data_IF_820822113822
#
_entry.id   IF_820822113822
#
_cell.length_a   1.000
_cell.length_b   1.000
_cell.length_c   1.000
_cell.angle_alpha   90.00
_cell.angle_beta   90.00
_cell.angle_gamma   90.00
#
_symmetry.space_group_name_H-M   'P 1'
#
loop_
_entity.id
_entity.type
_entity.pdbx_description
1 polymer ?
#
# COMPACT_ATOMS: atom_id res chain seq x y z
N UNK A 1 -1.14 11.71 -48.92
CA UNK A 1 -1.86 10.40 -48.43
C UNK A 1 -1.25 10.11 -47.04
N UNK A 2 -1.52 11.17 -45.72
CA UNK A 2 -1.77 10.79 -44.85
C UNK A 2 -1.90 9.47 -43.98
N UNK A 3 -0.98 8.93 -43.53
CA UNK A 3 -1.78 7.79 -41.84
C UNK A 3 -0.67 7.54 -41.35
N UNK A 4 0.54 8.55 -40.48
CA UNK A 4 1.44 8.21 -39.82
C UNK A 4 0.16 8.51 -38.57
N UNK A 5 -0.16 6.56 -38.03
CA UNK A 5 -0.44 6.67 -36.96
C UNK A 5 -0.27 7.06 -35.45
N UNK A 6 -0.52 8.51 -34.50
CA UNK A 6 0.19 8.75 -33.52
C UNK A 6 0.10 7.38 -32.89
N UNK A 7 1.07 7.26 -32.17
CA UNK A 7 1.28 6.03 -31.65
C UNK A 7 1.52 6.61 -29.90
N UNK A 8 0.51 7.53 -29.45
CA UNK A 8 1.10 7.44 -27.74
C UNK A 8 1.25 6.42 -27.12
N UNK A 9 2.58 6.36 -26.64
CA UNK A 9 3.31 5.55 -25.98
C UNK A 9 2.18 5.26 -24.20
N UNK A 10 1.59 4.31 -23.95
CA UNK A 10 0.58 4.36 -22.65
C UNK A 10 1.46 5.45 -21.91
N UNK A 11 0.43 6.25 -21.41
CA UNK A 11 0.81 6.72 -19.59
C UNK A 11 1.62 5.68 -18.91
N UNK A 12 2.43 6.09 -18.58
CA UNK A 12 3.06 5.11 -17.25
C UNK A 12 4.54 4.24 -18.35
N UNK A 13 5.63 4.11 -17.34
CA UNK A 13 6.62 2.78 -17.55
C UNK A 13 5.86 1.40 -17.26
N UNK A 14 5.69 0.51 -17.98
CA UNK A 14 6.17 -0.62 -17.80
C UNK A 14 6.96 -1.22 -16.77
N UNK A 15 7.06 -1.74 -16.05
CA UNK A 15 8.35 -2.35 -14.59
C UNK A 15 8.14 -3.71 -14.06
N UNK A 16 9.66 -4.70 -14.40
CA UNK A 16 9.36 -6.28 -14.52
C UNK A 16 10.70 -6.14 -13.69
N UNK A 17 10.23 -7.25 -12.43
CA UNK A 17 11.06 -7.83 -11.64
C UNK A 17 11.26 -8.85 -12.14
N UNK A 18 11.81 -9.64 -12.23
CA UNK A 18 12.76 -10.84 -12.65
C UNK A 18 13.84 -11.87 -11.35
N UNK A 19 13.23 -12.57 -10.73
CA UNK A 19 13.85 -13.34 -9.57
C UNK A 19 14.55 -12.73 -9.15
N UNK A 20 14.31 -11.21 -9.09
CA UNK A 20 15.77 -10.10 -7.90
C UNK A 20 15.62 -10.23 -6.79
N UNK A 21 16.95 -10.81 -6.49
CA UNK A 21 17.44 -10.87 -5.09
C UNK A 21 18.65 -10.18 -4.65
N UNK A 22 18.39 -9.47 -3.46
CA UNK A 22 18.96 -8.64 -2.84
C UNK A 22 19.80 -9.29 -0.82
N UNK A 23 20.82 -9.06 -0.96
CA UNK A 23 21.15 -9.31 0.75
C UNK A 23 22.46 -8.61 0.81
N UNK A 24 22.59 -8.39 2.29
CA UNK A 24 23.20 -8.36 3.17
C UNK A 24 23.71 -8.70 4.07
N UNK A 25 25.53 -8.53 3.93
CA UNK A 25 25.80 -9.54 5.06
C UNK A 25 25.54 -10.76 5.35
N UNK A 26 24.47 -11.27 4.22
CA UNK A 26 24.79 -12.61 3.45
C UNK A 26 23.12 -13.05 4.17
N UNK A 27 22.55 -11.82 4.47
CA UNK A 27 20.80 -11.95 4.91
C UNK A 27 19.98 -11.62 3.70
N UNK A 28 19.41 -12.18 3.28
CA UNK A 28 18.53 -11.81 1.86
C UNK A 28 17.50 -10.85 2.24
N UNK A 29 17.58 -9.22 1.84
CA UNK A 29 16.39 -8.36 2.08
C UNK A 29 14.90 -9.23 1.19
N UNK A 30 15.47 -9.07 -0.05
CA UNK A 30 14.63 -9.78 -1.64
C UNK A 30 15.31 -11.00 -1.62
N UNK A 31 14.19 -11.86 -1.61
CA UNK A 31 14.67 -13.11 -2.39
C UNK A 31 13.89 -13.87 -3.53
N UNK A 32 14.54 -13.65 -4.27
CA UNK A 32 13.65 -14.15 -5.59
C UNK A 32 12.04 -13.60 -6.07
N UNK A 33 12.07 -12.00 -6.31
CA UNK A 33 11.31 -11.37 -5.79
C UNK A 33 11.09 -11.49 -7.43
N UNK A 34 9.97 -11.90 -7.96
CA UNK A 34 9.10 -11.91 -9.29
C UNK A 34 8.02 -10.92 -9.52
N UNK A 35 7.98 -9.74 -9.75
CA UNK A 35 6.74 -8.96 -9.79
C UNK A 35 6.68 -8.31 -11.76
N UNK A 36 5.62 -7.99 -12.26
CA UNK A 36 5.18 -7.23 -13.25
C UNK A 36 4.21 -6.10 -12.68
N UNK A 37 4.44 -4.90 -13.07
CA UNK A 37 3.24 -4.17 -12.71
C UNK A 37 3.12 -3.19 -14.40
N UNK A 38 1.80 -3.07 -14.93
CA UNK A 38 1.49 -2.60 -15.94
C UNK A 38 1.59 -0.63 -15.93
N UNK A 39 2.21 -0.43 -17.50
CA UNK A 39 2.00 1.00 -17.39
C UNK A 39 0.65 1.39 -17.21
N UNK A 40 0.97 2.77 -16.28
CA UNK A 40 -0.17 3.72 -15.23
C UNK A 40 -0.72 3.02 -14.00
N UNK A 41 -0.08 1.93 -13.81
CA UNK A 41 -1.05 1.16 -12.48
C UNK A 41 -0.06 1.93 -11.22
N UNK A 42 -0.81 1.42 -10.19
CA UNK A 42 -0.72 2.14 -8.88
C UNK A 42 -0.60 1.06 -8.18
N UNK A 43 0.83 0.58 -8.13
CA UNK A 43 1.45 -0.60 -7.15
C UNK A 43 1.70 -0.25 -5.60
N UNK A 44 1.30 -0.61 -4.73
CA UNK A 44 1.77 -0.52 -3.34
C UNK A 44 2.73 -2.12 -2.98
N UNK A 45 4.03 -1.65 -2.13
CA UNK A 45 4.49 -2.40 -1.66
C UNK A 45 4.20 -2.49 -0.26
N UNK A 46 3.76 -3.79 0.13
CA UNK A 46 3.00 -3.85 2.05
C UNK A 46 3.67 -4.86 2.49
N UNK A 47 4.13 -4.32 3.99
CA UNK A 47 4.42 -6.28 4.16
C UNK A 47 5.37 -5.59 5.82
N UNK A 48 5.40 -6.12 6.74
CA UNK A 48 6.12 -6.16 8.00
C UNK A 48 7.58 -5.36 7.85
N UNK A 49 7.97 -4.85 8.89
CA UNK A 49 9.03 -4.17 9.09
C UNK A 49 10.41 -4.97 8.69
N UNK A 50 11.42 -4.60 7.55
CA UNK A 50 12.30 -5.45 7.15
C UNK A 50 12.25 -6.47 6.00
N UNK A 51 11.20 -6.48 5.62
CA UNK A 51 10.42 -7.31 4.74
C UNK A 51 11.08 -7.02 3.01
N UNK A 52 11.78 -5.57 3.34
CA UNK A 52 12.26 -5.62 2.10
C UNK A 52 11.74 -4.45 1.01
N UNK A 53 10.58 -4.10 1.45
CA UNK A 53 9.89 -3.00 0.91
C UNK A 53 10.28 -1.42 -0.03
N UNK A 54 11.68 -1.12 0.99
CA UNK A 54 12.45 -0.04 1.06
C UNK A 54 13.37 -0.47 -0.06
N UNK A 55 14.16 -1.68 0.18
CA UNK A 55 15.10 -2.22 -0.53
C UNK A 55 14.75 -2.32 -1.86
N UNK A 56 13.49 -2.74 -2.55
CA UNK A 56 12.51 -3.71 -3.75
C UNK A 56 12.71 -2.00 -4.21
N UNK A 57 12.32 -1.02 -3.88
CA UNK A 57 12.08 0.45 -4.15
C UNK A 57 13.61 1.17 -4.79
N UNK A 58 14.56 0.87 -3.91
CA UNK A 58 15.90 1.67 -4.45
C UNK A 58 16.42 0.70 -5.31
N UNK A 59 16.10 -0.46 -5.54
CA UNK A 59 16.64 -1.69 -6.57
C UNK A 59 15.90 -1.18 -7.67
N UNK A 60 14.66 -1.00 -7.89
CA UNK A 60 14.12 0.01 -9.31
C UNK A 60 14.72 1.16 -9.42
N UNK A 61 14.79 2.19 -8.60
CA UNK A 61 15.60 3.22 -9.09
C UNK A 61 17.12 3.36 -9.32
N UNK A 62 17.77 1.82 -8.59
CA UNK A 62 19.36 1.81 -9.06
C UNK A 62 19.97 2.74 -8.13
N UNK A 63 19.10 3.45 -6.78
CA UNK A 63 20.22 3.47 -5.86
C UNK A 63 20.62 2.05 -5.16
N UNK A 64 20.49 1.09 -5.30
CA UNK A 64 21.12 -0.49 -5.19
C UNK A 64 20.73 -1.45 -6.85
N UNK A 65 22.16 -1.94 -6.41
CA UNK A 65 22.24 -3.31 -7.36
C UNK A 65 21.83 -4.32 -7.01
N UNK A 66 21.05 -5.22 -7.63
CA UNK A 66 20.44 -6.61 -7.20
C UNK A 66 21.88 -7.71 -7.53
N UNK A 67 21.89 -8.80 -6.55
CA UNK A 67 22.74 -9.47 -6.39
C UNK A 67 22.34 -10.63 -7.42
N UNK A 68 21.26 -10.43 -7.56
CA UNK A 68 21.12 -11.88 -8.73
C UNK A 68 19.52 -11.32 -9.71
N UNK A 69 19.15 -11.73 -10.83
CA UNK A 69 17.85 -10.88 -11.47
C UNK A 69 17.99 -10.20 -12.29
N UNK A 70 16.65 -9.73 -12.61
CA UNK A 70 16.98 -8.36 -13.67
C UNK A 70 15.56 -7.50 -13.23
N UNK A 71 15.74 -6.49 -13.82
CA UNK A 71 14.76 -5.37 -13.64
C UNK A 71 14.69 -4.78 -15.03
N UNK A 72 13.13 -4.31 -15.73
CA UNK A 72 13.37 -4.17 -17.00
C UNK A 72 12.28 -2.49 -16.47
N UNK A 73 12.53 -1.63 -17.05
CA UNK A 73 11.70 -0.78 -17.16
C UNK A 73 11.26 -0.51 -18.88
N UNK A 74 9.96 -0.28 -19.24
CA UNK A 74 9.60 -0.38 -20.72
C UNK A 74 10.26 -1.16 -21.55
N UNK A 75 10.63 -2.66 -21.22
CA UNK A 75 11.06 -3.78 -21.66
C UNK A 75 12.72 -3.70 -21.96
N UNK A 76 13.66 -2.33 -21.49
CA UNK A 76 15.16 -1.97 -21.15
C UNK A 76 15.92 -2.80 -19.91
N UNK A 77 16.41 -3.38 -19.98
CA UNK A 77 17.10 -3.72 -18.60
C UNK A 77 17.88 -2.49 -18.25
N UNK A 78 17.76 -2.47 -16.91
CA UNK A 78 18.34 -1.84 -15.94
C UNK A 78 19.83 -2.17 -15.65
N UNK A 79 20.43 -2.91 -15.78
CA UNK A 79 21.92 -3.31 -15.16
C UNK A 79 22.68 -2.59 -15.63
N UNK A 80 23.66 -2.02 -14.39
CA UNK A 80 24.39 -1.32 -14.57
C UNK A 80 23.89 0.24 -15.64
N UNK A 81 23.24 0.73 -15.25
CA UNK A 81 22.15 2.06 -15.31
C UNK A 81 22.11 2.85 -14.37
N UNK A 82 22.94 3.86 -14.03
CA UNK A 82 22.69 4.54 -12.85
C UNK A 82 21.43 5.10 -12.73
N UNK A 83 21.08 5.85 -11.45
CA UNK A 83 19.53 6.60 -11.39
C UNK A 83 19.24 7.29 -12.38
N UNK A 84 19.93 8.40 -12.65
CA UNK A 84 20.17 9.71 -13.37
C UNK A 84 19.29 8.80 -15.06
N UNK A 85 19.93 8.04 -15.10
CA UNK A 85 19.94 7.20 -16.58
C UNK A 85 18.52 6.42 -16.51
N UNK A 86 17.34 6.15 -15.68
CA UNK A 86 16.21 5.57 -15.41
C UNK A 86 15.17 6.10 -15.87
N UNK A 87 15.53 7.24 -16.02
CA UNK A 87 14.40 8.61 -15.94
C UNK A 87 12.95 7.94 -14.78
N UNK A 88 13.63 7.43 -13.72
CA UNK A 88 12.41 7.28 -12.75
C UNK A 88 12.31 8.85 -11.71
N UNK A 89 11.11 9.54 -10.96
CA UNK A 89 10.92 10.31 -9.62
C UNK A 89 11.23 9.47 -8.99
N UNK A 90 11.74 10.12 -7.73
CA UNK A 90 12.24 9.20 -6.36
C UNK A 90 11.28 10.08 -6.02
N UNK A 91 10.73 10.10 -4.33
CA UNK A 91 10.12 10.92 -3.50
C UNK A 91 11.29 10.00 -2.30
N UNK A 92 11.71 10.62 -1.18
CA UNK A 92 12.35 9.69 -0.22
C UNK A 92 11.34 10.40 1.19
N UNK A 93 11.40 9.77 2.30
CA UNK A 93 10.66 9.27 3.28
C UNK A 93 10.55 10.77 4.15
N UNK A 94 11.89 11.14 4.22
CA UNK A 94 12.04 12.55 4.99
C UNK A 94 12.34 13.72 3.79
N UNK A 95 11.69 13.19 2.34
CA UNK A 95 11.48 14.63 1.59
C UNK A 95 12.71 14.69 0.74
N UNK A 96 13.64 14.44 1.72
CA UNK A 96 15.51 15.16 1.18
C UNK A 96 15.40 16.29 0.81
N UNK A 97 14.62 17.39 0.61
CA UNK A 97 14.91 18.45 0.21
C UNK A 97 16.00 18.84 0.56
N UNK A 98 16.63 20.17 -0.31
CA UNK A 98 17.91 20.75 -0.37
C UNK A 98 17.39 21.97 0.31
N UNK A 99 17.62 21.69 2.49
CA UNK A 99 17.79 22.45 3.12
C UNK A 99 18.67 23.96 2.73
N UNK A 100 19.77 24.26 2.32
CA UNK A 100 20.52 25.54 1.24
C UNK A 100 19.85 25.89 0.25
N UNK A 101 18.83 25.51 -0.39
CA UNK A 101 18.36 26.02 -1.78
C UNK A 101 16.54 26.62 -1.47
N UNK A 102 16.00 27.36 -2.09
CA UNK A 102 14.49 27.35 -2.03
C UNK A 102 13.61 26.83 -2.46
N UNK A 103 12.55 27.15 -2.55
CA UNK A 103 11.50 25.86 -2.94
C UNK A 103 11.34 26.08 -4.68
N UNK A 104 11.87 27.08 -5.71
CA UNK A 104 12.04 27.17 -7.27
C UNK A 104 13.47 26.59 -7.35
N UNK A 105 14.52 26.61 -6.77
CA UNK A 105 15.94 25.66 -7.29
C UNK A 105 15.49 24.46 -6.32
N UNK A 106 15.02 23.72 -5.65
CA UNK A 106 14.38 22.76 -5.35
C UNK A 106 13.95 21.71 -6.36
N UNK A 107 12.66 22.39 -6.96
CA UNK A 107 12.00 21.64 -7.98
C UNK A 107 12.99 22.02 -9.20
N UNK A 108 13.82 22.95 -9.54
CA UNK A 108 14.45 22.87 -11.14
C UNK A 108 15.55 22.23 -11.10
N UNK A 109 16.43 21.58 -9.89
CA UNK A 109 17.89 20.92 -9.57
C UNK A 109 17.46 19.88 -10.71
N UNK A 110 16.72 18.94 -10.67
CA UNK A 110 16.22 17.82 -11.91
C UNK A 110 16.63 18.23 -13.58
N UNK A 111 16.32 19.32 -13.93
CA UNK A 111 16.31 20.16 -14.84
C UNK A 111 17.77 20.57 -15.47
N UNK A 112 18.73 21.15 -14.56
CA UNK A 112 19.39 21.86 -14.26
C UNK A 112 20.87 21.10 -14.91
N UNK A 113 20.30 19.74 -13.69
CA UNK A 113 21.16 18.94 -13.93
C UNK A 113 21.61 17.89 -14.69
N UNK A 114 20.16 17.81 -15.57
CA UNK A 114 20.05 16.89 -17.09
C UNK A 114 20.51 17.66 -18.57
N UNK A 115 20.46 19.17 -17.84
CA UNK A 115 21.27 20.14 -19.15
C UNK A 115 19.85 20.25 -20.17
N UNK A 116 20.47 20.87 -21.29
CA UNK A 116 19.85 21.32 -22.36
C UNK A 116 18.54 22.04 -22.43
N UNK A 117 17.99 22.46 -21.39
CA UNK A 117 17.23 23.75 -21.39
C UNK A 117 17.78 25.04 -21.33
N UNK A 118 17.04 25.87 -21.76
CA UNK A 118 17.65 27.57 -21.16
C UNK A 118 16.80 28.07 -20.21
N UNK A 119 17.37 29.16 -19.32
CA UNK A 119 16.76 29.70 -17.80
C UNK A 119 15.41 29.51 -17.31
N UNK A 120 14.76 29.84 -19.01
CA UNK A 120 13.22 30.72 -18.72
C UNK A 120 13.08 29.04 -19.03
N UNK A 121 12.35 28.35 -19.91
CA UNK A 121 12.17 27.01 -20.01
C UNK A 121 12.50 25.65 -18.90
N UNK A 122 13.48 26.54 -18.00
CA UNK A 122 13.62 25.83 -16.78
C UNK A 122 12.74 26.32 -15.56
N UNK A 123 12.85 27.47 -15.79
CA UNK A 123 12.19 28.41 -15.09
C UNK A 123 10.16 27.93 -14.99
N UNK A 124 10.12 28.28 -16.29
CA UNK A 124 8.38 27.91 -16.81
C UNK A 124 8.15 26.52 -16.31
N UNK A 125 8.78 25.58 -16.68
CA UNK A 125 8.77 24.35 -16.14
C UNK A 125 8.46 24.20 -14.55
N UNK A 126 9.06 24.47 -13.81
CA UNK A 126 9.46 24.37 -12.54
C UNK A 126 8.49 25.12 -12.04
N UNK A 127 8.17 26.39 -12.56
CA UNK A 127 6.31 26.98 -11.73
C UNK A 127 5.33 26.06 -12.28
N UNK A 128 5.33 25.56 -13.20
CA UNK A 128 3.68 24.80 -13.87
C UNK A 128 3.56 23.51 -13.01
N UNK A 129 5.05 22.52 -12.19
CA UNK A 129 5.54 21.88 -11.48
C UNK A 129 4.96 22.15 -10.33
N UNK A 130 4.92 23.06 -9.59
CA UNK A 130 4.61 23.91 -8.65
C UNK A 130 3.02 24.18 -8.41
N UNK A 131 2.82 24.61 -9.31
CA UNK A 131 0.91 25.07 -9.70
C UNK A 131 0.47 23.45 -9.25
N UNK A 132 0.47 22.30 -10.35
CA UNK A 132 0.17 20.95 -10.05
C UNK A 132 -0.08 20.62 -9.22
N UNK A 133 0.63 20.83 -8.06
CA UNK A 133 1.13 20.54 -7.23
C UNK A 133 -0.06 21.25 -5.91
N UNK A 134 -0.42 22.26 -6.19
CA UNK A 134 -1.25 23.48 -5.78
C UNK A 134 -0.57 24.42 -4.78
N UNK A 135 0.50 24.13 -5.01
CA UNK A 135 2.17 26.15 -4.66
C UNK A 135 2.52 27.03 -5.06
N UNK A 136 1.11 27.53 -5.94
CA UNK A 136 1.31 28.81 -6.83
C UNK A 136 1.74 29.75 -5.77
N UNK A 137 2.87 30.41 -5.99
CA UNK A 137 3.66 31.58 -5.02
C UNK A 137 4.53 30.99 -4.02
N UNK A 138 4.93 30.20 -4.16
CA UNK A 138 6.09 29.34 -3.27
C UNK A 138 7.34 29.28 -3.58
N UNK A 139 7.93 29.97 -5.04
CA UNK A 139 8.64 29.79 -5.46
C UNK A 139 10.01 30.35 -4.31
N UNK A 140 9.91 31.21 -4.38
CA UNK A 140 10.85 31.82 -3.39
C UNK A 140 10.97 31.66 -1.73
N UNK A 141 10.15 30.88 -1.68
CA UNK A 141 10.43 30.06 0.17
C UNK A 141 11.41 29.63 0.52
N UNK A 142 11.77 29.44 1.75
CA UNK A 142 12.52 28.38 1.85
C UNK A 142 12.11 27.10 2.24
N UNK A 143 12.83 25.86 2.37
CA UNK A 143 12.03 24.71 3.19
C UNK A 143 11.73 24.71 4.84
N UNK A 144 12.40 25.31 5.20
CA UNK A 144 12.12 25.61 6.66
C UNK A 144 10.97 26.58 7.20
N UNK A 145 10.37 27.00 5.69
CA UNK A 145 9.08 28.25 6.42
C UNK A 145 8.04 27.19 5.86
N UNK A 146 8.19 26.28 5.52
CA UNK A 146 7.42 24.89 5.14
C UNK A 146 6.62 24.04 5.41
N UNK A 147 5.41 23.75 6.07
CA UNK A 147 5.03 22.51 6.58
C UNK A 147 5.32 21.42 6.23
N UNK A 148 5.20 20.71 6.94
CA UNK A 148 5.51 18.90 6.49
C UNK A 148 4.54 18.85 4.81
N UNK A 149 3.64 18.71 5.00
CA UNK A 149 2.90 18.53 3.31
C UNK A 149 3.31 19.57 2.52
N UNK A 150 3.62 20.64 2.93
CA UNK A 150 3.99 21.58 1.56
C UNK A 150 5.02 21.05 1.28
N UNK A 151 6.06 20.68 2.45
CA UNK A 151 7.55 19.99 1.91
C UNK A 151 7.47 18.60 1.42
N UNK A 152 6.14 17.62 1.34
CA UNK A 152 6.00 16.57 0.61
C UNK A 152 5.60 17.31 -1.22
N UNK A 153 5.22 18.20 -1.43
CA UNK A 153 4.58 18.36 -2.22
C UNK A 153 5.54 19.30 -2.95
N UNK A 154 6.05 19.94 -2.56
CA UNK A 154 7.79 20.11 -3.31
C UNK A 154 8.68 19.39 -3.42
N UNK A 155 8.27 18.14 -2.55
CA UNK A 155 9.02 17.08 -3.51
C UNK A 155 8.75 16.13 -4.43
N UNK A 156 7.11 15.99 -4.33
CA UNK A 156 6.42 15.79 -5.67
C UNK A 156 6.73 16.33 -6.71
N UNK A 157 6.53 17.79 -6.77
CA UNK A 157 7.03 18.44 -7.89
C UNK A 157 8.31 18.40 -8.51
N UNK A 158 9.04 18.18 -7.60
CA UNK A 158 10.52 18.20 -8.04
C UNK A 158 10.51 16.75 -8.52
N UNK A 159 10.13 15.52 -8.24
CA UNK A 159 9.88 14.32 -8.74
C UNK A 159 9.23 14.19 -10.16
N UNK A 160 8.57 15.38 -10.07
CA UNK A 160 7.52 15.30 -11.45
C UNK A 160 7.95 16.24 -12.96
N UNK A 161 8.75 17.40 -12.36
CA UNK A 161 9.10 18.19 -13.37
C UNK A 161 9.74 17.50 -14.47
N UNK A 162 10.79 16.80 -14.19
CA UNK A 162 11.68 16.00 -14.98
C UNK A 162 10.93 15.14 -16.02
N UNK A 163 9.32 14.97 -16.03
CA UNK A 163 8.73 13.88 -16.91
C UNK A 163 9.06 12.90 -16.73
N UNK A 164 8.83 11.69 -15.31
CA UNK A 164 9.45 10.62 -15.63
C UNK A 164 8.68 9.70 -15.80
N UNK A 165 9.31 8.38 -16.21
CA UNK A 165 8.02 7.41 -17.20
C UNK A 165 7.69 6.46 -15.79
N UNK A 166 8.08 6.31 -14.54
CA UNK A 166 6.97 6.25 -13.26
C UNK A 166 7.53 6.90 -12.30
N UNK A 167 7.06 7.03 -10.96
CA UNK A 167 7.22 7.33 -9.55
C UNK A 167 7.34 6.50 -8.54
N UNK A 168 7.94 6.74 -7.73
CA UNK A 168 9.03 5.79 -6.73
C UNK A 168 8.52 6.94 -5.31
N UNK A 169 7.55 6.32 -4.13
CA UNK A 169 7.26 6.91 -3.13
C UNK A 169 7.66 5.91 -2.11
N UNK A 170 8.93 6.37 -1.06
CA UNK A 170 9.00 5.61 0.16
C UNK A 170 8.69 6.13 1.14
N UNK A 171 7.57 5.45 1.95
CA UNK A 171 6.96 6.27 3.41
C UNK A 171 6.30 7.59 3.04
N UNK A 172 5.44 7.70 2.10
CA UNK A 172 5.08 9.61 1.45
C UNK A 172 3.87 10.35 2.42
N UNK A 173 3.80 9.57 3.82
CA UNK A 173 2.77 9.94 4.41
C UNK A 173 3.21 9.65 5.92
N UNK A 174 4.30 9.39 6.25
CA UNK A 174 4.78 8.75 7.77
C UNK A 174 4.99 9.75 8.34
N UNK A 175 5.65 11.14 7.65
CA UNK A 175 5.58 11.87 8.69
C UNK A 175 4.76 13.41 8.55
N UNK A 176 3.48 12.63 8.53
CA UNK A 176 1.92 13.54 8.78
C UNK A 176 0.96 13.58 9.46
N UNK A 177 0.59 14.53 10.21
CA UNK A 177 -0.60 13.83 11.21
C UNK A 177 -1.98 13.42 10.16
N UNK A 178 -2.46 12.91 10.94
CA UNK A 178 -4.16 12.02 10.70
C UNK A 178 -4.85 12.80 9.38
N UNK A 179 -5.28 13.84 9.69
CA UNK A 179 -5.68 14.72 8.80
C UNK A 179 -5.39 14.90 7.66
N UNK A 180 -3.89 15.75 8.03
CA UNK A 180 -3.26 16.16 6.62
C UNK A 180 -2.90 14.92 5.85
N UNK A 181 -3.01 13.74 6.60
CA UNK A 181 -2.38 12.34 5.99
C UNK A 181 -3.32 12.09 5.01
N UNK A 182 -4.95 11.64 5.22
CA UNK A 182 -6.34 11.73 4.41
C UNK A 182 -6.15 12.75 3.60
N UNK A 183 -6.13 14.24 3.69
CA UNK A 183 -5.84 15.25 2.39
C UNK A 183 -4.95 15.06 1.42
N UNK A 184 -3.35 14.59 1.67
CA UNK A 184 -2.70 14.36 0.97
C UNK A 184 -3.00 12.77 0.49
N UNK A 185 -3.32 12.15 1.01
CA UNK A 185 -3.80 10.49 0.15
C UNK A 185 -5.07 10.72 -1.20
N UNK A 186 -5.82 12.02 -0.59
CA UNK A 186 -6.57 12.29 -1.87
C UNK A 186 -6.48 13.06 -2.84
N UNK A 187 -5.26 13.76 -2.78
CA UNK A 187 -4.36 14.91 -3.74
C UNK A 187 -3.70 13.67 -4.57
N UNK A 188 -2.88 12.53 -3.91
CA UNK A 188 -1.93 11.68 -4.80
C UNK A 188 -2.96 11.05 -5.38
N UNK A 189 -4.13 10.63 -5.12
CA UNK A 189 -5.23 9.72 -5.85
C UNK A 189 -5.65 10.18 -7.54
N UNK A 190 -5.51 11.91 -6.76
CA UNK A 190 -6.35 13.08 -8.33
C UNK A 190 -5.44 13.09 -8.73
N UNK A 191 -4.02 13.71 -8.26
CA UNK A 191 -3.02 13.60 -9.59
C UNK A 191 -2.55 12.77 -10.03
N UNK A 192 -2.37 11.03 -9.51
CA UNK A 192 -2.51 10.11 -10.29
C UNK A 192 -3.52 10.08 -11.43
N UNK A 193 -4.75 10.08 -10.86
CA UNK A 193 -5.55 9.66 -12.06
C UNK A 193 -5.35 10.88 -13.29
N UNK A 194 -5.01 12.22 -13.12
CA UNK A 194 -4.76 13.30 -14.03
C UNK A 194 -3.44 13.11 -15.06
N UNK A 195 -2.65 12.46 -14.45
CA UNK A 195 -1.05 11.77 -15.11
C UNK A 195 -1.26 10.83 -15.83
N UNK A 196 -1.59 9.56 -15.15
CA UNK A 196 -1.64 8.01 -15.85
C UNK A 196 -0.40 7.60 -15.70
N UNK A 197 0.53 8.42 -14.48
CA UNK A 197 1.67 7.89 -14.50
C UNK A 197 2.20 6.50 -13.53
N UNK A 198 2.65 5.75 -13.95
CA UNK A 198 3.06 4.01 -13.18
C UNK A 198 3.72 4.49 -11.94
N UNK A 199 3.25 4.43 -10.75
CA UNK A 199 3.33 5.00 -9.23
C UNK A 199 3.82 3.53 -8.37
N UNK A 200 5.21 2.67 -7.50
CA UNK A 200 5.60 2.45 -7.02
C UNK A 200 5.51 3.07 -5.42
N UNK A 201 4.92 2.25 -4.66
CA UNK A 201 4.67 2.92 -3.23
C UNK A 201 4.97 2.61 -2.28
N UNK A 202 5.97 2.65 -1.25
CA UNK A 202 5.91 1.80 -0.08
C UNK A 202 5.25 2.32 1.45
N UNK A 203 4.39 1.58 1.99
CA UNK A 203 3.79 2.31 3.07
C UNK A 203 4.08 1.23 4.23
N UNK A 204 3.29 1.50 5.35
CA UNK A 204 3.27 0.31 6.29
C UNK A 204 2.05 0.39 6.89
N UNK A 205 0.84 1.56 6.18
CA UNK A 205 -0.28 1.69 6.23
C UNK A 205 -1.20 0.79 5.63
N UNK A 206 -2.01 0.22 5.90
CA UNK A 206 -2.92 -0.75 5.16
C UNK A 206 -4.08 0.00 4.66
N UNK A 207 -4.47 1.20 5.17
CA UNK A 207 -5.51 1.66 4.71
C UNK A 207 -4.95 2.34 3.36
N UNK A 208 -3.63 3.07 3.42
CA UNK A 208 -3.37 3.48 2.43
C UNK A 208 -3.14 2.66 0.80
N UNK A 209 -3.02 1.35 1.63
CA UNK A 209 -2.80 0.40 -0.04
C UNK A 209 -4.03 0.13 -0.07
N UNK A 210 -5.29 0.08 0.78
CA UNK A 210 -6.58 -0.31 0.29
C UNK A 210 -6.86 1.02 -0.59
N UNK A 211 -7.08 2.23 0.26
CA UNK A 211 -7.53 3.52 -0.66
C UNK A 211 -7.01 3.89 -2.32
N UNK A 212 -5.85 3.42 -2.12
CA UNK A 212 -4.47 4.29 -3.54
C UNK A 212 -4.74 2.95 -4.37
N UNK A 213 -4.03 1.72 -3.93
CA UNK A 213 -3.31 0.89 -5.06
C UNK A 213 -5.01 0.04 -5.79
N UNK A 214 -3.95 0.16 -7.14
CA UNK A 214 -4.67 -0.63 -7.82
C UNK A 214 -4.50 -2.10 -7.82
N UNK A 215 -2.99 -2.61 -7.11
CA UNK A 215 -2.57 -3.51 -6.68
C UNK A 215 -1.54 -3.49 -5.77
N UNK A 216 -1.80 -4.35 -4.79
CA UNK A 216 -0.72 -4.76 -3.49
C UNK A 216 -0.01 -5.74 -3.76
N UNK A 217 1.29 -5.78 -3.41
CA UNK A 217 2.02 -6.90 -3.49
C UNK A 217 2.57 -7.12 -1.94
N UNK A 218 2.40 -8.10 -1.32
CA UNK A 218 2.41 -8.66 -0.12
C UNK A 218 3.94 -8.98 0.38
N UNK A 219 4.85 -8.56 0.97
CA UNK A 219 6.23 -8.97 1.28
C UNK A 219 5.89 -9.71 2.38
N UNK A 220 6.71 -10.65 2.31
CA UNK A 220 7.13 -10.93 4.13
C UNK A 220 8.52 -11.73 3.58
N UNK A 221 9.29 -11.99 4.84
CA UNK A 221 10.91 -12.65 4.63
C UNK A 221 11.48 -12.59 3.22
N UNK A 222 11.44 -10.87 2.77
CA UNK A 222 11.78 -11.01 1.41
C UNK A 222 11.26 -11.72 0.66
N UNK A 223 10.55 -12.17 0.43
CA UNK A 223 9.46 -12.70 -0.45
C UNK A 223 8.19 -12.38 -0.96
N UNK A 224 7.50 -12.30 -1.96
CA UNK A 224 6.19 -12.18 -2.92
C UNK A 224 5.38 -13.38 -1.55
N UNK A 225 4.49 -12.83 -1.06
CA UNK A 225 3.60 -13.69 -0.22
C UNK A 225 2.22 -13.85 -0.92
N UNK A 226 1.88 -12.58 -1.85
CA UNK A 226 0.64 -12.50 -2.34
C UNK A 226 0.05 -11.53 -2.93
N UNK A 227 0.02 -10.68 -3.99
CA UNK A 227 -0.34 -9.83 -4.91
C UNK A 227 -1.61 -10.28 -5.68
N UNK A 228 -2.32 -8.77 -5.81
CA UNK A 228 -3.39 -8.49 -6.15
C UNK A 228 -4.53 -7.29 -6.03
N UNK A 229 -5.73 -7.12 -6.16
CA UNK A 229 -6.87 -6.06 -6.02
C UNK A 229 -6.79 -5.68 -4.30
N UNK A 230 -6.48 -4.56 -4.11
CA UNK A 230 -6.69 -4.28 -2.06
C UNK A 230 -7.75 -5.45 -2.16
N UNK A 231 -9.39 -5.14 -2.73
CA UNK A 231 -10.63 -6.41 -2.30
C UNK A 231 -10.27 -7.80 -2.45
N UNK A 232 -9.95 -8.34 -3.30
CA UNK A 232 -9.12 -9.50 -3.66
C UNK A 232 -8.73 -9.97 -2.39
N UNK A 233 -7.43 -9.23 -2.21
CA UNK A 233 -6.51 -9.47 -1.28
C UNK A 233 -7.55 -9.66 0.37
N UNK A 234 -7.88 -8.56 0.73
CA UNK A 234 -8.93 -8.86 2.10
C UNK A 234 -9.91 -9.75 1.90
N UNK A 235 -10.63 -9.98 1.04
CA UNK A 235 -11.75 -11.12 0.68
C UNK A 235 -11.22 -12.55 0.85
N UNK A 236 -9.87 -12.66 0.09
CA UNK A 236 -9.43 -13.82 -0.46
C UNK A 236 -8.04 -14.11 -0.17
N UNK A 237 -7.19 -14.13 1.52
CA UNK A 237 -5.80 -14.12 1.58
C UNK A 237 -5.68 -15.46 1.52
N UNK A 238 -4.50 -15.49 0.58
CA UNK A 238 -3.35 -16.77 0.27
C UNK A 238 -3.13 -17.61 1.45
N UNK A 239 -3.03 -17.02 2.31
CA UNK A 239 -2.36 -17.43 3.64
C UNK A 239 -2.98 -16.81 5.26
N UNK A 240 -3.01 -17.42 6.58
CA UNK A 240 -3.68 -17.11 7.67
C UNK A 240 -2.61 -15.50 7.46
N UNK A 241 -0.61 -15.04 7.70
CA UNK A 241 -0.75 -14.39 7.51
C UNK A 241 -1.06 -13.11 6.75
N UNK A 242 -1.38 -13.74 5.47
CA UNK A 242 -2.05 -12.32 4.76
C UNK A 242 -3.29 -12.15 5.28
N UNK A 243 -3.73 -13.33 5.91
CA UNK A 243 -5.34 -12.74 6.25
C UNK A 243 -4.99 -11.86 7.41
N UNK A 244 -4.58 -11.89 8.64
CA UNK A 244 -3.94 -11.24 10.08
C UNK A 244 -3.31 -10.23 9.46
N UNK A 245 -2.01 -9.97 8.30
CA UNK A 245 -1.73 -9.13 8.17
C UNK A 245 -2.13 -7.92 6.81
N UNK A 246 -3.43 -8.21 6.72
CA UNK A 246 -4.35 -7.13 5.79
C UNK A 246 -5.35 -6.75 6.63
N UNK A 247 -5.72 -7.27 7.67
CA UNK A 247 -6.71 -6.78 9.06
C UNK A 247 -6.42 -7.94 10.30
N UNK A 248 -7.76 -7.59 10.86
CA UNK A 248 -7.93 -8.69 11.60
C UNK A 248 -8.72 -10.04 11.24
N UNK A 249 -8.37 -10.95 11.97
CA UNK A 249 -8.77 -12.46 11.24
C UNK A 249 -8.62 -13.69 12.05
N UNK A 250 -10.00 -14.29 11.99
CA UNK A 250 -10.28 -15.41 13.01
C UNK A 250 -9.81 -16.47 11.75
N UNK A 251 -8.43 -16.97 12.67
CA UNK A 251 -7.95 -18.25 11.56
C UNK A 251 -8.10 -19.52 12.24
N UNK A 252 -8.44 -20.44 11.39
CA UNK A 252 -9.12 -21.75 12.17
C UNK A 252 -8.55 -22.82 10.76
N UNK A 253 -7.06 -23.35 10.90
CA UNK A 253 -6.24 -24.60 10.54
C UNK A 253 -6.68 -26.04 10.89
N UNK A 254 -6.64 -26.31 9.79
CA UNK A 254 -7.00 -28.08 9.67
C UNK A 254 -8.84 -28.37 9.58
N UNK A 255 -8.53 -29.77 8.26
CA UNK A 255 -9.42 -30.33 8.10
C UNK A 255 -10.66 -30.26 8.81
N UNK A 256 -11.18 -30.20 10.13
CA UNK A 256 -12.60 -30.67 10.44
C UNK A 256 -12.68 -28.72 10.90
N UNK A 257 -12.30 -28.22 10.74
CA UNK A 257 -12.87 -27.13 10.92
C UNK A 257 -14.16 -26.59 10.00
N UNK A 258 -14.26 -26.43 9.18
CA UNK A 258 -14.89 -25.77 8.50
C UNK A 258 -16.89 -26.62 8.61
N UNK A 259 -16.60 -28.31 8.83
CA UNK A 259 -17.80 -28.27 9.13
C UNK A 259 -18.30 -28.17 11.21
N UNK A 260 -17.38 -27.69 11.68
CA UNK A 260 -17.27 -26.92 12.82
C UNK A 260 -18.09 -25.82 12.96
N UNK A 261 -17.52 -25.02 12.65
CA UNK A 261 -17.84 -23.78 12.20
C UNK A 261 -19.34 -23.92 11.36
N UNK A 262 -19.72 -24.30 10.67
CA UNK A 262 -20.86 -24.57 9.85
C UNK A 262 -21.75 -24.91 11.28
N UNK A 263 -21.74 -25.83 11.67
CA UNK A 263 -22.45 -26.15 13.07
C UNK A 263 -23.05 -25.12 13.78
N UNK A 264 -21.85 -24.19 13.83
CA UNK A 264 -21.84 -23.19 15.22
C UNK A 264 -22.58 -21.72 14.74
N UNK A 265 -22.11 -21.50 13.49
CA UNK A 265 -21.45 -20.37 12.90
C UNK A 265 -23.06 -20.08 11.62
N UNK A 266 -23.11 -21.20 11.06
CA UNK A 266 -24.23 -21.18 9.98
C UNK A 266 -23.56 -21.41 8.45
N UNK A 267 -24.32 -21.72 7.46
CA UNK A 267 -23.51 -21.90 6.29
C UNK A 267 -22.22 -20.76 5.91
N UNK A 268 -20.87 -21.57 5.73
CA UNK A 268 -19.50 -20.77 5.34
C UNK A 268 -19.16 -20.61 3.65
N UNK A 269 -19.01 -19.87 3.28
CA UNK A 269 -18.69 -19.31 1.83
C UNK A 269 -17.73 -20.59 1.32
N UNK A 270 -18.21 -21.26 -0.14
CA UNK A 270 -17.96 -22.59 -0.82
C UNK A 270 -16.11 -22.25 -0.65
N UNK A 271 -15.44 -21.11 -0.72
CA UNK A 271 -14.23 -21.29 -0.32
C UNK A 271 -13.00 -21.39 1.02
N UNK A 272 -14.12 -21.83 1.70
CA UNK A 272 -13.64 -22.17 3.09
C UNK A 272 -13.43 -23.48 3.00
N UNK A 273 -12.92 -24.43 1.70
CA UNK A 273 -13.04 -25.47 2.15
C UNK A 273 -11.45 -26.19 2.28
N UNK A 274 -10.47 -25.42 2.45
CA UNK A 274 -9.24 -25.60 2.33
C UNK A 274 -8.47 -25.43 3.64
N UNK A 275 -8.18 -26.50 4.23
CA UNK A 275 -7.48 -26.32 5.19
C UNK A 275 -6.90 -25.28 6.40
N UNK A 276 -7.62 -24.39 5.98
CA UNK A 276 -7.86 -22.23 6.76
C UNK A 276 -9.09 -22.31 6.09
N UNK A 277 -9.73 -22.07 7.29
CA UNK A 277 -11.02 -21.13 7.27
C UNK A 277 -10.61 -19.95 8.33
N UNK A 278 -10.91 -18.64 7.31
CA UNK A 278 -10.40 -17.15 7.43
C UNK A 278 -12.46 -16.67 7.85
N UNK A 279 -12.16 -16.22 8.86
CA UNK A 279 -13.58 -15.16 9.16
C UNK A 279 -13.17 -13.75 9.61
N UNK A 280 -13.05 -12.81 8.65
CA UNK A 280 -13.40 -11.48 9.05
C UNK A 280 -14.24 -10.98 10.04
N UNK A 281 -13.70 -10.60 11.66
CA UNK A 281 -14.31 -9.90 12.51
C UNK A 281 -16.04 -9.38 12.07
N UNK A 282 -15.57 -8.17 11.04
CA UNK A 282 -16.67 -7.69 10.80
C UNK A 282 -17.90 -8.11 10.11
N UNK A 283 -17.85 -9.97 10.01
CA UNK A 283 -18.64 -10.57 9.38
C UNK A 283 -19.18 -11.27 10.31
N UNK A 284 -18.45 -11.38 11.87
CA UNK A 284 -18.68 -12.20 12.92
C UNK A 284 -20.28 -11.25 13.57
N UNK A 285 -20.89 -11.95 13.86
CA UNK A 285 -22.33 -11.03 14.53
C UNK A 285 -22.95 -11.80 15.22
N UNK A 286 -22.46 -11.42 16.81
CA UNK A 286 -22.91 -11.84 17.91
C UNK A 286 -24.12 -11.32 18.42
N UNK A 287 -25.47 -12.67 18.63
CA UNK A 287 -26.73 -12.18 18.85
C UNK A 287 -26.86 -12.84 20.28
N UNK A 288 -27.77 -11.55 21.09
CA UNK A 288 -28.05 -12.54 22.33
C UNK A 288 -28.98 -13.62 22.44
N UNK A 289 -28.20 -14.37 22.97
CA UNK A 289 -28.95 -16.24 23.22
C UNK A 289 -28.45 -16.61 24.24
N UNK A 290 -29.29 -16.91 25.43
CA UNK A 290 -29.70 -17.36 26.79
C UNK A 290 -28.61 -18.65 27.12
N UNK A 291 -29.36 -19.41 25.42
CA UNK A 291 -28.44 -20.95 26.01
C UNK A 291 -27.45 -20.73 24.44
N UNK A 292 -26.93 -19.66 24.09
CA UNK A 292 -25.90 -19.27 23.15
C UNK A 292 -25.04 -20.11 23.64
N UNK A 293 -24.07 -20.52 22.48
CA UNK A 293 -23.05 -21.41 23.04
C UNK A 293 -21.55 -20.59 23.16
N UNK A 294 -21.63 -19.29 23.06
CA UNK A 294 -20.18 -18.44 22.99
C UNK A 294 -20.58 -17.75 24.62
N UNK A 295 -20.15 -17.58 24.72
CA UNK A 295 -19.79 -16.09 26.68
C UNK A 295 -18.84 -14.80 25.99
N UNK A 296 -19.69 -13.66 25.84
CA UNK A 296 -18.62 -12.38 25.88
C UNK A 296 -17.88 -12.38 26.71
N UNK A 297 -16.23 -12.58 26.65
CA UNK A 297 -15.27 -12.36 27.62
C UNK A 297 -14.74 -11.08 27.70
N UNK A 298 -15.11 -10.18 26.49
CA UNK A 298 -14.74 -8.78 26.33
C UNK A 298 -15.52 -7.79 25.85
N UNK A 299 -15.55 -6.30 25.52
CA UNK A 299 -16.20 -5.93 25.05
C UNK A 299 -15.38 -4.67 24.90
N UNK A 300 -14.86 -3.65 24.00
CA UNK A 300 -14.00 -2.66 23.66
C UNK A 300 -14.71 -1.92 22.55
N UNK A 301 -15.13 0.04 23.25
CA UNK A 301 -15.30 0.52 21.82
C UNK A 301 -14.02 1.40 21.13
N UNK A 302 -14.32 1.12 20.34
CA UNK A 302 -13.19 1.65 19.03
C UNK A 302 -13.73 2.14 18.52
N UNK A 303 -14.44 3.18 18.62
CA UNK A 303 -15.04 4.15 17.98
C UNK A 303 -16.37 4.08 16.60
N UNK A 304 -16.18 3.51 15.64
CA UNK A 304 -16.83 3.74 14.84
C UNK A 304 -17.58 2.09 15.11
N UNK A 305 -16.97 1.43 15.51
CA UNK A 305 -17.31 -0.25 16.22
C UNK A 305 -17.50 -0.84 17.74
N UNK A 306 -17.99 -1.84 18.10
CA UNK A 306 -17.38 -2.39 19.20
C UNK A 306 -17.05 -3.87 18.94
N UNK A 307 -15.33 -3.89 19.41
CA UNK A 307 -14.26 -5.00 19.25
C UNK A 307 -15.48 -6.21 20.71
N UNK A 308 -15.71 -7.18 20.25
CA UNK A 308 -16.19 -8.44 20.80
C UNK A 308 -15.34 -9.31 20.66
N UNK A 309 -14.58 -10.28 22.42
CA UNK A 309 -13.78 -11.42 22.06
C UNK A 309 -14.53 -12.13 22.88
N UNK A 310 -15.12 -13.24 22.20
CA UNK A 310 -15.84 -14.44 22.22
C UNK A 310 -15.11 -15.36 22.65
N UNK A 311 -15.84 -16.27 23.93
CA UNK A 311 -15.17 -17.64 24.46
C UNK A 311 -16.30 -18.54 24.09
N UNK A 312 -16.12 -19.95 23.60
CA UNK A 312 -16.49 -21.20 23.79
C UNK A 312 -17.44 -21.63 24.98
N UNK A 313 -18.49 -21.43 25.33
CA UNK A 313 -18.96 -22.01 27.04
C UNK A 313 -18.89 -23.44 27.05
N UNK A 314 -17.88 -23.95 27.67
CA UNK A 314 -17.60 -25.39 27.96
C UNK A 314 -16.93 -26.26 27.35
N UNK A 315 -15.53 -25.26 26.18
CA UNK A 315 -14.79 -26.01 25.45
C UNK A 315 -13.46 -24.97 25.54
N UNK A 316 -13.08 -24.92 26.56
CA UNK A 316 -11.35 -23.73 26.81
C UNK A 316 -10.79 -24.08 25.71
N UNK A 317 -10.53 -24.87 24.92
CA UNK A 317 -9.54 -25.42 23.59
C UNK A 317 -10.26 -24.76 22.49
N UNK A 318 -11.29 -24.07 22.77
CA UNK A 318 -12.05 -23.62 20.82
C UNK A 318 -11.35 -22.40 21.41
N UNK A 319 -10.53 -21.96 20.40
CA UNK A 319 -10.21 -20.52 19.80
C UNK A 319 -10.89 -19.05 19.83
N UNK A 320 -10.66 -18.49 20.69
CA UNK A 320 -11.67 -17.01 20.97
C UNK A 320 -11.86 -16.57 19.59
N UNK A 321 -13.32 -15.86 19.64
CA UNK A 321 -14.03 -15.51 18.31
C UNK A 321 -13.61 -13.94 18.22
N UNK A 322 -13.42 -12.82 17.21
CA UNK A 322 -12.97 -11.47 17.69
C UNK A 322 -14.35 -11.19 16.85
N UNK A 323 -15.34 -10.28 17.01
CA UNK A 323 -16.16 -9.65 16.25
C UNK A 323 -16.50 -8.23 16.47
N UNK A 324 -16.54 -7.61 15.37
CA UNK A 324 -16.79 -6.30 15.04
C UNK A 324 -17.91 -5.46 14.90
N UNK A 325 -18.72 -4.94 15.58
CA UNK A 325 -20.19 -4.60 15.19
C UNK A 325 -19.80 -3.55 15.04
N UNK A 326 -20.63 -2.73 14.58
CA UNK A 326 -21.36 -1.07 14.64
C UNK A 326 -21.49 -0.26 16.00
N UNK A 327 -21.09 0.89 16.03
CA UNK A 327 -21.16 1.52 17.38
C UNK A 327 -22.38 1.67 17.80
N UNK A 328 -23.19 1.56 16.86
CA UNK A 328 -24.41 2.39 16.98
C UNK A 328 -25.59 1.11 16.87
N UNK A 329 -25.65 0.44 17.71
CA UNK A 329 -26.40 -0.46 18.14
C UNK A 329 -26.05 -1.35 19.24
N UNK A 330 -27.57 -2.62 19.46
CA UNK A 330 -27.28 -3.54 20.84
C UNK A 330 -26.04 -3.50 21.19
N UNK A 331 -25.55 -3.06 22.29
CA UNK A 331 -24.64 -3.73 23.34
C UNK A 331 -24.32 -5.36 23.72
N UNK A 332 -23.82 -5.68 23.75
CA UNK A 332 -23.50 -6.83 24.52
C UNK A 332 -22.64 -6.83 25.94
N UNK A 333 -23.38 -7.04 26.90
CA UNK A 333 -22.45 -7.14 28.14
C UNK A 333 -21.60 -8.03 28.58
N UNK A 334 -19.84 -7.84 29.09
CA UNK A 334 -19.17 -9.12 29.11
C UNK A 334 -19.83 -10.22 30.28
N UNK A 335 -20.22 -11.53 29.96
CA UNK A 335 -20.65 -12.33 30.65
C UNK A 335 -22.28 -13.22 30.28
N UNK A 336 -22.90 -12.08 29.23
CA UNK A 336 -23.63 -12.28 28.44
C UNK A 336 -23.34 -13.66 27.14
N UNK A 337 -24.52 -14.69 27.32
CA UNK A 337 -24.57 -15.73 26.49
C UNK A 337 -24.91 -15.15 24.82
N UNK A 338 -24.28 -15.41 23.85
CA UNK A 338 -24.91 -15.54 22.57
C UNK A 338 -24.52 -16.38 21.53
N UNK A 339 -25.49 -16.08 20.52
CA UNK A 339 -25.53 -16.67 19.31
C UNK A 339 -24.40 -16.43 18.58
N UNK A 340 -23.86 -17.08 17.72
CA UNK A 340 -23.12 -16.19 16.14
C UNK A 340 -23.59 -16.43 15.12
N UNK A 341 -23.79 -15.52 14.31
CA UNK A 341 -24.04 -15.33 12.53
C UNK A 341 -22.98 -15.01 12.24
N UNK A 342 -22.58 -15.48 10.97
CA UNK A 342 -21.61 -15.21 9.51
C UNK A 342 -22.92 -13.85 8.80
N UNK A 343 -22.60 -12.82 8.61
CA UNK A 343 -23.08 -12.48 7.59
C UNK A 343 -22.34 -12.81 6.09
N UNK A 344 -23.28 -12.57 5.07
CA UNK A 344 -22.80 -13.19 3.75
C UNK A 344 -22.17 -12.01 3.28
N UNK A 345 -21.09 -12.58 2.63
CA UNK A 345 -20.05 -11.83 1.30
C UNK A 345 -21.06 -11.02 0.57
N UNK A 346 -21.03 -9.64 0.48
CA UNK A 346 -21.47 -9.16 -0.48
C UNK A 346 -21.15 -8.96 -2.26
N UNK A 347 -21.76 -9.38 -3.29
CA UNK A 347 -21.49 -10.33 -4.32
C UNK A 347 -20.66 -9.82 -5.31
#
# INVERSE_FOLDING_TARGET
MNSTTDSRSPAGADIELAGVTKAYAGTPAVADLTVRLAPGELCCLLGPSGCGKSTTLRLIAGLEAPDAGTIRINGRDMRGLPPQRRNLGFVFQNYALFPHMDVFDNVAYGLRSRGGMDGAAVRRAALDALAMVRLDGYADRRVHELSGGEQQRVALARALVTGPDALLLDEPFSNLDARLREAMRGELAELRRRLGITTVFVTHDKEEAFALADRIVLLRDGRLEQQGPPEELYRRPASAFAAGFLGSANCFAGDGWPDRLERLFGPLDENARGGLVVLRPERVRPEPDADGPFVVAEALFMGPYVRYLLRRAGDPDFPPVEAHCPAFGPRLTPGARVAVRLLPEPA
#
